data_IF_175055477217
#
_entry.id   IF_175055477217
#
_cell.length_a   1.000
_cell.length_b   1.000
_cell.length_c   1.000
_cell.angle_alpha   90.00
_cell.angle_beta   90.00
_cell.angle_gamma   90.00
#
_symmetry.space_group_name_H-M   'P 1'
#
loop_
_entity.id
_entity.type
_entity.pdbx_description
1 polymer ?
#
# COMPACT_ATOMS: atom_id res chain seq x y z
N UNK A 1 34.93 -67.38 23.82
CA UNK A 1 34.76 -66.30 22.74
C UNK A 1 33.71 -65.33 23.15
N UNK A 2 34.17 -64.34 23.01
CA UNK A 2 34.31 -62.76 23.79
C UNK A 2 33.79 -61.74 22.59
N UNK A 3 32.43 -61.19 22.42
CA UNK A 3 31.49 -60.64 21.96
C UNK A 3 31.80 -59.21 22.31
N UNK A 4 32.16 -58.59 21.77
CA UNK A 4 32.34 -57.03 21.85
C UNK A 4 31.61 -55.90 21.10
N UNK A 5 30.79 -55.95 21.57
CA UNK A 5 29.38 -54.69 21.19
C UNK A 5 29.94 -53.67 21.33
N UNK A 6 29.94 -52.64 20.04
CA UNK A 6 30.49 -51.81 19.54
C UNK A 6 29.34 -50.98 20.08
N UNK A 7 29.33 -49.58 20.68
CA UNK A 7 27.93 -48.86 20.85
C UNK A 7 28.44 -47.66 19.83
N UNK A 8 27.45 -47.15 18.49
CA UNK A 8 27.42 -46.43 17.73
C UNK A 8 26.96 -44.84 18.58
N UNK A 9 28.07 -43.94 18.65
CA UNK A 9 27.63 -42.88 19.25
C UNK A 9 26.89 -42.02 17.68
N UNK A 10 25.32 -41.56 17.64
CA UNK A 10 25.07 -41.00 16.83
C UNK A 10 24.98 -39.37 17.39
N UNK A 11 26.19 -38.81 16.68
CA UNK A 11 25.92 -36.99 16.96
C UNK A 11 25.06 -36.44 16.30
N UNK A 12 23.89 -36.07 16.81
CA UNK A 12 23.24 -35.26 15.83
C UNK A 12 23.35 -33.44 15.99
N UNK A 13 23.98 -32.95 14.92
CA UNK A 13 24.14 -32.17 14.45
C UNK A 13 22.79 -31.07 14.55
N UNK A 14 21.90 -30.61 15.46
CA UNK A 14 21.66 -29.54 15.79
C UNK A 14 21.67 -27.65 14.82
N UNK A 15 21.39 -28.00 13.49
CA UNK A 15 21.68 -26.85 12.93
C UNK A 15 20.31 -25.99 13.39
N UNK A 16 20.43 -24.94 14.58
CA UNK A 16 19.79 -24.26 14.79
C UNK A 16 19.78 -23.01 13.56
N UNK A 17 19.18 -22.54 12.48
CA UNK A 17 18.87 -21.71 11.48
C UNK A 17 18.44 -20.36 12.36
N UNK A 18 18.94 -19.79 12.36
CA UNK A 18 18.44 -17.90 13.05
C UNK A 18 17.77 -17.80 11.69
N UNK A 19 16.79 -17.90 11.65
CA UNK A 19 15.83 -16.78 10.79
C UNK A 19 15.99 -15.56 11.49
N UNK A 20 17.24 -14.83 11.16
CA UNK A 20 16.30 -13.00 11.46
C UNK A 20 15.47 -12.68 10.94
N UNK A 21 14.30 -12.45 11.62
CA UNK A 21 13.23 -11.68 11.36
C UNK A 21 13.56 -10.76 11.50
N UNK A 22 13.89 -9.57 10.08
CA UNK A 22 13.66 -8.43 10.51
C UNK A 22 12.78 -7.86 10.34
N UNK A 23 12.46 -7.32 11.86
CA UNK A 23 11.36 -6.41 11.78
C UNK A 23 10.97 -5.02 10.90
N UNK A 24 9.73 -5.21 10.31
CA UNK A 24 9.26 -4.30 9.19
C UNK A 24 9.70 -2.88 9.94
N UNK A 25 9.69 -2.13 8.65
CA UNK A 25 9.96 -0.32 8.69
C UNK A 25 8.74 0.15 8.49
N UNK A 26 8.31 0.58 9.66
CA UNK A 26 6.82 1.49 10.14
C UNK A 26 6.74 2.67 9.55
N UNK A 27 6.04 2.66 8.65
CA UNK A 27 5.25 3.92 8.12
C UNK A 27 4.13 4.54 9.04
N UNK A 28 4.40 5.94 9.31
CA UNK A 28 3.34 6.81 9.64
C UNK A 28 2.85 7.84 8.70
N UNK A 29 1.43 7.58 8.20
CA UNK A 29 1.38 8.93 7.13
C UNK A 29 0.02 9.91 7.36
N UNK A 30 -0.17 10.88 7.46
CA UNK A 30 -1.63 11.48 7.90
C UNK A 30 -2.13 11.36 6.62
N UNK A 31 -3.42 11.11 6.85
CA UNK A 31 -4.33 10.76 5.46
C UNK A 31 -6.01 11.69 6.16
N UNK A 32 -6.53 12.31 4.84
CA UNK A 32 -7.61 12.75 5.00
C UNK A 32 -8.48 12.02 5.38
N UNK A 33 -9.40 12.31 6.81
CA UNK A 33 -10.73 11.65 6.80
C UNK A 33 -11.65 11.72 6.78
N UNK A 34 -12.68 11.42 6.44
CA UNK A 34 -13.99 11.45 5.51
C UNK A 34 -14.92 11.27 6.53
N UNK A 35 -15.86 12.02 6.07
CA UNK A 35 -17.24 11.59 7.51
C UNK A 35 -18.49 10.75 6.46
N UNK A 36 -18.61 10.69 5.37
CA UNK A 36 -19.52 9.93 4.85
C UNK A 36 -18.98 9.16 3.83
N UNK A 37 -19.86 8.71 2.95
CA UNK A 37 -19.79 7.89 1.77
C UNK A 37 -19.77 8.62 0.52
N UNK A 38 -21.23 9.77 0.65
CA UNK A 38 -20.99 11.40 0.05
C UNK A 38 -19.77 11.86 -0.30
N UNK A 39 -19.02 11.91 1.18
CA UNK A 39 -18.19 13.29 1.09
C UNK A 39 -16.70 12.26 0.39
N UNK A 40 -16.81 11.14 0.68
CA UNK A 40 -15.70 10.41 -0.03
C UNK A 40 -15.77 10.13 -1.42
N UNK A 41 -17.38 9.78 -2.22
CA UNK A 41 -17.41 9.59 -3.59
C UNK A 41 -17.44 10.85 -3.86
N UNK A 42 -17.70 12.15 -3.45
CA UNK A 42 -17.02 13.75 -3.63
C UNK A 42 -16.19 13.99 -3.96
N UNK A 43 -14.82 13.28 -3.10
CA UNK A 43 -13.50 14.13 -3.03
C UNK A 43 -12.99 13.15 -4.35
N UNK A 44 -13.50 11.63 -4.53
CA UNK A 44 -12.87 10.75 -5.29
C UNK A 44 -13.15 11.30 -7.02
N UNK A 45 -11.65 11.12 -7.40
CA UNK A 45 -12.05 11.22 -9.37
C UNK A 45 -12.31 10.34 -10.02
N UNK A 46 -11.98 9.05 -9.29
CA UNK A 46 -12.31 7.57 -10.07
C UNK A 46 -13.10 6.96 -8.77
N UNK A 47 -14.15 6.46 -9.11
CA UNK A 47 -14.44 5.15 -8.15
C UNK A 47 -14.96 3.50 -9.01
N UNK A 48 -14.62 3.31 -8.54
CA UNK A 48 -14.61 1.73 -9.61
C UNK A 48 -14.78 0.65 -8.54
N UNK A 49 -15.40 -0.73 -9.02
CA UNK A 49 -15.21 -2.01 -8.29
C UNK A 49 -14.03 -2.71 -9.58
N UNK A 50 -13.12 -3.35 -9.04
CA UNK A 50 -12.29 -3.86 -9.88
C UNK A 50 -11.73 -5.29 -9.14
N UNK A 51 -11.16 -5.68 -9.77
CA UNK A 51 -10.10 -7.07 -9.51
C UNK A 51 -8.47 -6.47 -9.78
N UNK A 52 -7.61 -7.17 -8.79
CA UNK A 52 -6.36 -7.10 -8.61
C UNK A 52 -5.98 -8.30 -9.34
N UNK A 53 -4.86 -7.89 -10.38
CA UNK A 53 -4.73 -9.01 -11.30
C UNK A 53 -3.28 -9.02 -11.41
N UNK A 54 -2.19 -10.26 -11.49
CA UNK A 54 -0.75 -10.09 -11.47
C UNK A 54 -0.04 -10.24 -10.09
N UNK A 55 1.26 -9.98 -10.04
CA UNK A 55 1.54 -9.48 -8.93
C UNK A 55 1.98 -8.42 -8.61
N UNK A 56 2.06 -7.52 -7.58
CA UNK A 56 2.38 -6.03 -7.65
C UNK A 56 4.03 -5.99 -7.47
N UNK A 57 4.43 -4.48 -7.70
CA UNK A 57 5.42 -3.76 -8.02
C UNK A 57 5.97 -3.13 -7.16
N UNK A 58 7.07 -3.12 -6.71
CA UNK A 58 7.13 -2.38 -5.42
C UNK A 58 8.44 -1.40 -5.93
N UNK A 59 8.32 0.05 -5.87
CA UNK A 59 9.02 1.19 -6.30
C UNK A 59 9.76 1.42 -5.20
N UNK A 60 10.81 2.63 -5.10
CA UNK A 60 11.00 3.13 -4.24
C UNK A 60 10.54 5.00 -5.08
N UNK A 61 10.15 5.28 -4.14
CA UNK A 61 9.20 6.73 -4.86
C UNK A 61 10.46 7.53 -4.18
N UNK A 62 11.53 8.40 -5.48
CA UNK A 62 12.23 9.58 -4.73
C UNK A 62 12.01 10.94 -4.68
N UNK A 63 11.05 11.41 -3.80
CA UNK A 63 10.48 12.33 -3.78
C UNK A 63 12.20 13.28 -3.58
N UNK A 64 12.65 14.06 -4.44
CA UNK A 64 13.67 14.73 -4.46
C UNK A 64 12.67 16.33 -4.07
N UNK A 65 13.45 16.92 -2.95
CA UNK A 65 12.65 18.31 -2.89
C UNK A 65 13.07 18.98 -4.43
N UNK A 66 11.93 19.49 -4.29
CA UNK A 66 12.13 20.77 -5.53
C UNK A 66 13.63 22.05 -5.47
N UNK A 67 15.00 21.94 -5.87
CA UNK A 67 16.12 22.31 -5.27
C UNK A 67 15.28 24.04 -5.81
N UNK A 68 14.17 24.21 -6.51
CA UNK A 68 14.49 25.37 -6.71
C UNK A 68 13.31 26.52 -6.23
N UNK A 69 12.47 25.36 -5.23
CA UNK A 69 11.60 26.28 -4.41
C UNK A 69 12.31 26.75 -3.09
N UNK A 70 11.94 27.95 -2.92
CA UNK A 70 12.57 28.71 -1.62
C UNK A 70 11.43 28.79 -0.67
N UNK A 71 10.19 28.37 -0.52
CA UNK A 71 9.13 27.39 0.39
C UNK A 71 9.55 26.82 0.90
N UNK A 72 9.86 26.57 2.52
CA UNK A 72 10.21 25.76 3.78
C UNK A 72 9.30 24.75 3.93
N UNK A 73 8.44 24.70 3.12
CA UNK A 73 7.15 23.91 3.30
C UNK A 73 7.19 22.79 2.29
N UNK A 74 7.66 23.19 1.28
CA UNK A 74 7.96 22.29 -0.24
C UNK A 74 9.71 21.90 -0.20
N UNK A 75 10.42 22.82 0.41
CA UNK A 75 11.35 22.36 0.51
C UNK A 75 12.63 22.85 1.95
N UNK A 76 12.28 22.23 2.80
CA UNK A 76 12.59 21.97 3.87
C UNK A 76 14.32 22.35 4.08
N UNK A 77 15.05 21.75 3.27
CA UNK A 77 16.36 22.61 3.23
C UNK A 77 16.51 23.96 2.45
N UNK A 78 15.46 24.72 1.68
CA UNK A 78 15.44 26.36 2.10
C UNK A 78 15.96 27.21 2.64
N UNK A 79 16.89 28.08 2.64
CA UNK A 79 17.51 28.60 3.41
C UNK A 79 18.29 28.21 4.76
N UNK A 80 18.45 26.79 4.50
CA UNK A 80 19.41 26.44 5.46
C UNK A 80 20.78 26.72 4.81
N UNK A 81 21.86 26.82 5.94
CA UNK A 81 23.24 26.66 5.35
C UNK A 81 23.43 25.30 4.39
N UNK A 82 24.29 25.39 3.51
CA UNK A 82 24.96 23.85 3.02
C UNK A 82 25.62 23.08 3.91
N UNK A 83 26.37 23.33 5.13
CA UNK A 83 26.76 22.90 6.26
C UNK A 83 26.15 22.22 7.45
N UNK A 84 24.35 22.19 7.03
CA UNK A 84 23.47 21.84 7.83
C UNK A 84 23.14 20.88 7.60
N UNK A 85 23.29 20.70 6.09
CA UNK A 85 22.81 19.33 5.40
C UNK A 85 23.84 18.35 5.50
N UNK A 86 25.38 18.38 5.32
CA UNK A 86 26.24 17.61 5.45
C UNK A 86 26.36 17.11 6.51
N UNK A 87 25.78 15.56 7.45
CA UNK A 87 25.62 15.10 8.48
C UNK A 87 24.59 14.54 8.96
N UNK A 88 23.59 14.83 8.52
CA UNK A 88 21.89 14.19 8.84
C UNK A 88 21.69 12.78 8.03
N UNK A 89 21.41 11.81 8.74
CA UNK A 89 21.31 10.48 8.26
C UNK A 89 19.90 10.82 6.89
N UNK A 90 20.58 10.23 5.62
CA UNK A 90 19.59 10.42 4.64
C UNK A 90 17.89 9.65 5.12
N UNK A 91 17.06 10.11 5.51
CA UNK A 91 15.68 9.55 5.50
C UNK A 91 15.79 8.61 4.69
N UNK A 92 14.58 7.70 5.28
CA UNK A 92 14.44 6.15 4.86
C UNK A 92 13.62 6.50 3.49
N UNK A 93 14.11 5.56 2.51
CA UNK A 93 13.57 5.94 0.89
C UNK A 93 11.82 5.41 1.04
N UNK A 94 11.07 6.24 0.76
CA UNK A 94 9.51 6.02 0.25
C UNK A 94 9.72 4.54 -0.61
N UNK A 95 8.93 3.19 0.14
CA UNK A 95 8.36 2.39 -0.87
C UNK A 95 6.99 2.33 -1.17
N UNK A 96 6.39 2.12 -2.16
CA UNK A 96 5.24 2.31 -2.84
C UNK A 96 5.38 0.62 -3.60
N UNK A 97 3.76 -0.07 -3.11
CA UNK A 97 3.67 -0.85 -3.77
C UNK A 97 2.39 -0.19 -4.72
N UNK A 98 2.63 -1.05 -6.22
CA UNK A 98 1.74 -0.68 -7.07
C UNK A 98 1.61 -1.84 -7.47
N UNK A 99 -0.26 -1.68 -7.69
CA UNK A 99 -0.89 -3.11 -8.18
C UNK A 99 -1.50 -2.49 -8.91
N UNK A 100 -1.64 -3.49 -10.40
CA UNK A 100 -2.46 -3.84 -11.52
C UNK A 100 -4.17 -3.90 -11.00
N UNK A 101 -4.82 -3.54 -11.74
CA UNK A 101 -6.25 -3.51 -10.91
C UNK A 101 -7.55 -2.87 -12.54
N UNK A 102 -8.18 -4.37 -12.43
CA UNK A 102 -8.94 -4.27 -13.83
C UNK A 102 -9.91 -4.29 -13.73
N UNK A 103 -10.39 -2.87 -14.03
CA UNK A 103 -12.19 -2.30 -13.95
C UNK A 103 -13.33 -3.15 -14.31
N UNK A 104 -14.11 -3.79 -13.31
CA UNK A 104 -15.38 -4.40 -13.42
C UNK A 104 -16.52 -3.79 -13.79
N UNK A 105 -16.46 -2.35 -13.38
CA UNK A 105 -17.85 -1.50 -13.04
C UNK A 105 -16.90 -0.35 -12.90
N UNK A 106 -17.50 0.59 -13.41
CA UNK A 106 -17.55 2.50 -13.26
C UNK A 106 -18.15 3.13 -12.53
N UNK A 107 -18.79 3.53 -11.20
CA UNK A 107 -19.25 4.30 -10.04
C UNK A 107 -19.18 5.98 -10.85
N UNK A 108 -17.93 6.30 -11.00
CA UNK A 108 -16.89 7.74 -11.14
C UNK A 108 -15.54 7.83 -12.14
N UNK A 109 -16.03 8.75 -12.69
CA UNK A 109 -14.80 9.69 -13.42
C UNK A 109 -14.75 8.57 -14.86
N UNK A 110 -13.40 8.91 -15.18
CA UNK A 110 -13.33 8.11 -16.38
C UNK A 110 -12.41 7.11 -17.04
N UNK A 111 -12.98 5.65 -16.45
CA UNK A 111 -12.62 4.68 -17.25
C UNK A 111 -13.33 3.50 -17.63
N UNK A 112 -12.98 2.63 -18.25
CA UNK A 112 -13.48 1.70 -19.28
C UNK A 112 -13.68 0.34 -18.79
N UNK A 113 -15.06 -0.43 -18.16
CA UNK A 113 -15.19 -1.70 -17.97
C UNK A 113 -13.65 -2.73 -18.79
N UNK A 114 -13.07 -3.62 -18.04
CA UNK A 114 -12.00 -4.15 -18.59
C UNK A 114 -10.92 -3.27 -18.91
N UNK A 115 -10.76 -2.37 -18.69
CA UNK A 115 -9.16 -1.15 -18.72
C UNK A 115 -8.75 -2.07 -17.52
N UNK A 116 -7.33 -1.88 -17.56
CA UNK A 116 -6.63 -1.89 -16.19
C UNK A 116 -5.93 -0.96 -16.09
N UNK A 117 -6.05 -0.49 -14.72
CA UNK A 117 -5.14 0.90 -13.66
C UNK A 117 -4.21 0.67 -12.97
N UNK A 118 -3.65 1.49 -12.48
CA UNK A 118 -2.46 1.07 -11.39
C UNK A 118 -2.97 1.82 -9.93
N UNK A 119 -2.49 1.07 -9.23
CA UNK A 119 -2.89 1.50 -7.98
C UNK A 119 -1.79 1.65 -7.41
N UNK A 120 -1.69 2.53 -6.24
CA UNK A 120 0.18 2.66 -5.56
C UNK A 120 -0.68 2.99 -4.38
N UNK A 121 -0.10 2.02 -3.37
CA UNK A 121 -0.33 1.89 -1.84
C UNK A 121 1.12 2.33 -1.61
N UNK A 122 1.42 3.00 -0.10
CA UNK A 122 2.65 3.33 1.01
C UNK A 122 3.10 1.64 1.35
N UNK A 123 4.34 1.87 1.39
CA UNK A 123 4.68 0.05 2.00
C UNK A 123 5.07 -1.31 0.76
N UNK A 124 5.55 -2.11 1.40
CA UNK A 124 6.37 -2.97 -0.23
C UNK A 124 7.51 -3.63 0.88
N UNK A 125 8.19 -4.63 -0.19
CA UNK A 125 9.34 -5.25 -0.13
C UNK A 125 10.33 -4.52 -1.01
N UNK A 126 11.47 -4.08 -0.29
CA UNK A 126 12.41 -3.16 -1.30
C UNK A 126 13.92 -3.52 -1.03
N UNK A 127 14.44 -4.11 -1.33
CA UNK A 127 16.30 -4.85 -0.84
C UNK A 127 16.15 -5.44 0.49
N UNK A 128 15.14 -6.47 0.16
CA UNK A 128 15.13 -7.59 0.90
C UNK A 128 14.16 -6.90 2.52
N UNK A 129 14.03 -5.52 2.59
CA UNK A 129 13.27 -5.16 3.95
C UNK A 129 12.09 -4.57 3.67
N UNK A 130 11.74 -5.56 4.42
CA UNK A 130 9.65 -5.01 4.37
C UNK A 130 9.16 -3.46 4.98
N UNK A 131 8.25 -2.96 3.98
CA UNK A 131 7.96 -1.62 4.99
C UNK A 131 6.56 -1.16 5.05
N UNK A 132 5.98 -1.56 5.91
CA UNK A 132 3.93 -1.47 6.23
C UNK A 132 4.07 0.01 6.94
N UNK A 133 2.69 0.11 6.07
CA UNK A 133 2.33 1.68 6.54
C UNK A 133 1.28 1.01 8.12
N UNK A 134 1.09 1.29 8.57
CA UNK A 134 0.11 1.03 10.32
C UNK A 134 -1.37 1.43 10.09
N UNK A 135 -1.47 0.28 10.73
CA UNK A 135 -3.01 -0.07 10.59
C UNK A 135 -3.46 -0.28 9.36
N UNK A 136 -3.31 -0.73 8.39
CA UNK A 136 -3.55 -1.37 6.81
C UNK A 136 -2.99 -2.28 6.64
N UNK A 137 -3.60 -2.84 5.65
CA UNK A 137 -3.14 -4.23 4.47
C UNK A 137 -3.32 -3.68 3.14
N UNK A 138 -2.66 -4.06 2.65
CA UNK A 138 -1.82 -3.96 0.98
C UNK A 138 -3.07 -4.79 0.20
N UNK A 139 -3.33 -4.01 -0.87
CA UNK A 139 -4.50 -4.35 -1.94
C UNK A 139 -4.15 -6.10 -2.04
N UNK A 140 -5.16 -7.07 -2.33
CA UNK A 140 -4.75 -8.51 -2.22
C UNK A 140 -4.74 -8.83 -3.75
N UNK A 141 -3.84 -9.53 -4.37
CA UNK A 141 -4.29 -10.11 -5.71
C UNK A 141 -5.30 -11.34 -5.93
N UNK A 142 -5.91 -11.16 -6.75
CA UNK A 142 -6.86 -12.05 -7.20
C UNK A 142 -8.17 -11.65 -6.18
N UNK A 143 -8.39 -10.49 -5.29
CA UNK A 143 -9.34 -10.10 -4.75
C UNK A 143 -10.35 -9.10 -5.58
N UNK A 144 -11.14 -8.69 -5.19
CA UNK A 144 -11.97 -7.77 -5.55
C UNK A 144 -12.02 -6.67 -4.63
N UNK A 145 -12.42 -5.57 -5.28
CA UNK A 145 -13.16 -4.37 -4.21
C UNK A 145 -13.63 -3.26 -4.83
N UNK A 146 -14.05 -2.27 -3.91
CA UNK A 146 -14.63 -0.75 -4.23
C UNK A 146 -13.48 0.17 -3.86
N UNK A 147 -13.18 0.98 -4.89
CA UNK A 147 -11.66 1.46 -4.90
C UNK A 147 -11.97 3.09 -5.24
N UNK A 148 -11.83 4.05 -3.90
CA UNK A 148 -12.06 5.76 -4.24
C UNK A 148 -11.03 6.28 -4.32
N UNK A 149 -10.72 6.79 -5.64
CA UNK A 149 -9.24 6.97 -6.13
C UNK A 149 -9.15 8.56 -6.32
N UNK A 150 -7.65 9.16 -6.29
CA UNK A 150 -7.60 10.33 -7.25
C UNK A 150 -6.54 9.59 -7.82
N UNK A 151 -6.92 10.07 -9.47
CA UNK A 151 -6.60 10.11 -10.76
C UNK A 151 -4.83 10.58 -10.66
N UNK A 152 -4.36 11.00 -11.54
CA UNK A 152 -2.92 11.27 -11.86
C UNK A 152 -2.22 11.63 -13.74
N UNK A 153 -1.84 12.34 -14.14
CA UNK A 153 -1.93 11.98 -15.88
C UNK A 153 -0.62 11.31 -15.52
N UNK A 154 0.55 11.20 -15.26
CA UNK A 154 2.08 10.73 -15.49
C UNK A 154 2.27 9.75 -14.12
N UNK A 155 1.25 9.33 -13.12
CA UNK A 155 1.48 8.49 -11.56
C UNK A 155 0.16 7.58 -11.64
N UNK A 156 0.80 6.16 -11.37
CA UNK A 156 -0.39 5.92 -10.45
C UNK A 156 -1.81 6.17 -9.67
N UNK A 157 -2.83 5.85 -9.75
CA UNK A 157 -3.53 6.26 -8.93
C UNK A 157 -3.58 5.92 -7.62
N UNK A 158 -3.90 6.64 -6.58
CA UNK A 158 -3.83 6.61 -5.43
C UNK A 158 -5.12 6.53 -4.58
N UNK A 159 -5.37 5.29 -3.43
CA UNK A 159 -6.39 5.60 -2.67
C UNK A 159 -6.65 6.92 -1.67
N UNK A 160 -7.86 7.37 -1.58
CA UNK A 160 -7.62 9.05 -0.91
C UNK A 160 -7.68 8.49 0.89
N UNK A 161 -7.50 7.32 0.95
CA UNK A 161 -7.27 7.24 2.62
C UNK A 161 -6.98 5.38 2.51
N UNK A 162 -5.89 5.04 3.06
CA UNK A 162 -5.54 3.47 2.79
C UNK A 162 -6.56 2.65 3.56
N UNK A 163 -7.11 2.84 4.73
CA UNK A 163 -8.28 2.37 5.37
C UNK A 163 -9.71 2.65 4.44
N UNK A 164 -10.45 4.08 4.91
CA UNK A 164 -11.99 4.28 4.06
C UNK A 164 -11.91 4.38 2.94
N UNK A 165 -10.62 4.32 2.15
CA UNK A 165 -11.10 4.45 0.44
C UNK A 165 -11.45 2.78 -0.55
N UNK A 166 -11.29 2.03 0.45
CA UNK A 166 -10.87 0.51 -0.17
C UNK A 166 -12.12 -0.37 0.96
N UNK A 167 -12.70 -1.02 -0.28
CA UNK A 167 -13.61 -2.18 0.04
C UNK A 167 -14.02 -3.15 -0.05
N UNK A 168 -12.85 -4.19 -0.03
CA UNK A 168 -13.45 -5.30 -0.15
C UNK A 168 -14.37 -6.23 -0.36
N UNK A 169 -14.43 -6.77 -1.38
CA UNK A 169 -15.37 -7.58 -2.15
C UNK A 169 -15.37 -9.00 -1.17
N UNK A 170 -17.22 -8.90 -0.23
CA UNK A 170 -17.42 -10.48 0.29
C UNK A 170 -17.69 -11.32 -0.85
N UNK A 171 -18.15 -12.76 -0.34
CA UNK A 171 -18.36 -13.69 -1.14
C UNK A 171 -19.75 -13.45 -2.23
N UNK A 172 -20.45 -12.68 -1.68
CA UNK A 172 -21.39 -12.03 -2.14
C UNK A 172 -21.41 -10.98 -3.13
N UNK A 173 -20.30 -10.72 -3.16
CA UNK A 173 -19.80 -9.40 -3.83
C UNK A 173 -19.80 -8.08 -3.80
N UNK A 174 -20.48 -8.02 -1.85
CA UNK A 174 -21.04 -6.79 -1.16
C UNK A 174 -19.80 -6.01 -1.51
N UNK A 175 -19.65 -5.02 -1.08
CA UNK A 175 -18.55 -4.26 -0.52
C UNK A 175 -18.43 -4.18 0.91
N UNK A 176 -17.64 -4.49 1.53
CA UNK A 176 -17.55 -5.35 3.15
C UNK A 176 -16.22 -4.21 3.68
N UNK A 177 -16.37 -2.83 4.42
CA UNK A 177 -15.98 -2.25 5.43
C UNK A 177 -14.71 -2.23 5.98
N UNK A 178 -13.35 -2.57 5.53
CA UNK A 178 -12.45 -2.80 6.59
C UNK A 178 -12.80 -2.38 8.25
N UNK A 179 -12.06 -3.32 9.25
CA UNK A 179 -12.29 -3.22 10.38
C UNK A 179 -12.34 -1.83 11.41
N UNK A 180 -11.07 -0.79 10.84
CA UNK A 180 -11.10 0.50 11.67
C UNK A 180 -12.03 1.56 10.58
N UNK A 181 -12.70 1.15 9.25
CA UNK A 181 -13.60 2.19 8.67
C UNK A 181 -14.92 2.08 9.24
N UNK A 182 -15.10 2.70 9.50
CA UNK A 182 -16.91 3.75 10.19
C UNK A 182 -17.76 3.54 9.14
N UNK A 183 -17.09 4.07 7.80
CA UNK A 183 -18.15 4.38 6.63
C UNK A 183 -18.43 2.80 5.97
N UNK A 184 -19.83 2.71 5.76
CA UNK A 184 -20.78 1.76 4.86
C UNK A 184 -20.78 1.85 3.72
N UNK A 185 -20.70 1.54 2.39
CA UNK A 185 -21.13 1.80 1.29
C UNK A 185 -21.77 0.39 0.59
N UNK A 186 -23.07 0.57 -0.20
CA UNK A 186 -23.32 -0.22 -0.76
C UNK A 186 -23.46 -0.12 -2.40
N UNK A 187 -23.31 -1.03 -3.16
CA UNK A 187 -23.75 -1.21 -4.50
C UNK A 187 -24.74 0.15 -5.39
N UNK A 188 -25.87 -0.08 -4.19
CA UNK A 188 -27.32 0.92 -4.42
C UNK A 188 -26.90 2.01 -3.93
N UNK A 189 -26.62 2.83 -3.28
CA UNK A 189 -25.60 3.89 -2.71
C UNK A 189 -25.22 4.29 -3.99
N UNK A 190 -23.71 3.98 -4.68
CA UNK A 190 -22.75 4.21 -5.15
C UNK A 190 -23.84 4.31 -6.84
N UNK A 191 -24.47 3.72 -6.99
CA UNK A 191 -25.54 3.31 -8.56
C UNK A 191 -26.13 4.95 -7.97
N UNK A 192 -26.97 5.61 -7.08
CA UNK A 192 -27.28 6.50 -6.62
C UNK A 192 -26.84 8.16 -7.04
N UNK A 193 -25.48 7.73 -5.90
CA UNK A 193 -24.30 8.83 -6.44
C UNK A 193 -23.96 9.20 -8.03
N UNK A 194 -23.97 8.33 -8.91
CA UNK A 194 -23.36 8.34 -10.10
C UNK A 194 -23.78 8.97 -11.22
#
# INVERSE_FOLDING_TARGET
MLRRLGALVLTALFVTACSSHDEPVLYRADYPQYESADALFDKASLVVEARIVGAPRYLQEVTAPDPTTTDPQLNPEAGAPAEAAAGQPEPPPTVITVSTAQVLKVFKGEAEVGQTIEVKELGGVFDGVTYEEEHTSGLKQDSGYVLFLETFPDSPAALLNPVQAKYPLDSSNNPAPLPENTIKVTRAELETMS
#
